data_IF_384918881090
#
_entry.id   IF_384918881090
#
_cell.length_a   1.000
_cell.length_b   1.000
_cell.length_c   1.000
_cell.angle_alpha   90.00
_cell.angle_beta   90.00
_cell.angle_gamma   90.00
#
_symmetry.space_group_name_H-M   'P 1'
#
loop_
_entity.id
_entity.type
_entity.pdbx_description
1 polymer ?
#
# COMPACT_ATOMS: atom_id res chain seq x y z
N UNK A 1 -1.28 -3.76 26.83
CA UNK A 1 -0.29 -4.33 26.04
C UNK A 1 0.11 -4.17 24.14
N UNK A 2 1.00 -3.58 24.24
CA UNK A 2 1.41 -3.08 23.13
C UNK A 2 0.96 -4.10 21.90
N UNK A 3 0.36 -3.99 21.30
CA UNK A 3 0.83 -5.37 19.72
C UNK A 3 1.40 -4.78 19.14
N UNK A 4 2.69 -6.05 19.40
CA UNK A 4 4.21 -6.00 17.94
C UNK A 4 3.98 -7.31 17.20
N UNK A 5 4.14 -6.64 16.21
CA UNK A 5 4.36 -7.56 15.01
C UNK A 5 5.91 -8.07 14.92
N UNK A 6 5.99 -9.38 13.99
CA UNK A 6 6.98 -9.63 13.89
C UNK A 6 8.34 -8.75 12.96
N UNK A 7 9.17 -8.29 13.40
CA UNK A 7 10.65 -7.27 13.39
C UNK A 7 10.68 -6.54 13.58
N UNK A 8 11.55 -5.76 13.22
CA UNK A 8 12.18 -4.73 13.95
C UNK A 8 11.66 -3.48 14.45
N UNK A 9 12.34 -2.97 15.87
CA UNK A 9 11.93 -2.08 16.35
C UNK A 9 10.63 -1.14 15.75
N UNK A 10 12.06 -0.70 14.22
CA UNK A 10 11.50 0.80 13.43
C UNK A 10 10.24 0.22 12.57
N UNK A 11 10.05 -0.54 12.23
CA UNK A 11 8.51 -1.33 11.70
C UNK A 11 7.75 -1.48 12.90
N UNK A 12 7.78 -1.78 14.30
CA UNK A 12 6.94 -1.64 14.98
C UNK A 12 6.15 -0.48 14.90
N UNK A 13 7.61 0.64 15.43
CA UNK A 13 7.10 1.77 15.89
C UNK A 13 6.31 2.32 14.78
N UNK A 14 6.61 1.88 13.38
CA UNK A 14 6.05 2.80 12.05
C UNK A 14 4.73 1.75 11.83
N UNK A 15 4.51 1.00 12.84
CA UNK A 15 2.79 -0.07 12.65
C UNK A 15 2.08 0.88 13.37
N UNK A 16 2.52 1.48 14.71
CA UNK A 16 1.99 2.29 16.31
C UNK A 16 1.30 3.49 15.55
N UNK A 17 2.00 4.05 14.80
CA UNK A 17 1.80 5.32 13.89
C UNK A 17 0.42 4.82 12.92
N UNK A 18 0.39 4.02 12.12
CA UNK A 18 -0.32 3.79 10.98
C UNK A 18 -1.66 3.37 12.00
N UNK A 19 -1.53 2.44 13.13
CA UNK A 19 -2.55 2.10 13.93
C UNK A 19 -3.24 3.49 14.25
N UNK A 20 -2.35 4.26 15.27
CA UNK A 20 -3.27 5.46 15.86
C UNK A 20 -3.85 6.32 14.68
N UNK A 21 -3.32 7.07 13.46
CA UNK A 21 -3.73 7.25 12.03
C UNK A 21 -4.98 7.05 11.80
N UNK A 22 -5.12 5.59 11.51
CA UNK A 22 -6.05 4.83 11.04
C UNK A 22 -7.32 4.71 11.61
N UNK A 23 -7.49 4.78 13.40
CA UNK A 23 -8.48 5.02 13.79
C UNK A 23 -9.46 6.43 13.41
N UNK A 24 -8.65 7.55 13.41
CA UNK A 24 -9.47 8.46 12.31
C UNK A 24 -9.80 8.49 11.28
N UNK A 25 -8.90 7.42 10.75
CA UNK A 25 -9.57 7.44 8.34
C UNK A 25 -10.59 6.44 8.97
N UNK A 26 -10.84 5.78 9.93
CA UNK A 26 -12.36 4.45 9.89
C UNK A 26 -13.41 5.58 10.20
N UNK A 27 -13.36 6.03 11.16
CA UNK A 27 -14.13 7.36 11.73
C UNK A 27 -14.71 8.42 10.29
N UNK A 28 -13.41 8.63 9.65
CA UNK A 28 -14.12 9.76 8.88
C UNK A 28 -14.81 8.76 7.51
N UNK A 29 -14.03 7.48 7.22
CA UNK A 29 -15.15 6.69 5.96
C UNK A 29 -16.59 6.57 6.75
N UNK A 30 -16.71 6.29 7.51
CA UNK A 30 -17.68 6.54 7.78
C UNK A 30 -19.07 7.26 7.81
N UNK A 31 -18.30 8.95 7.71
CA UNK A 31 -18.99 10.04 7.78
C UNK A 31 -18.85 10.12 5.76
N UNK A 32 -18.12 9.87 5.20
CA UNK A 32 -17.92 9.74 3.31
C UNK A 32 -19.93 9.24 3.17
N UNK A 33 -20.24 8.54 3.76
CA UNK A 33 -21.15 7.12 3.27
C UNK A 33 -22.48 8.30 3.36
N UNK A 34 -22.06 9.27 4.62
CA UNK A 34 -23.62 10.13 4.86
C UNK A 34 -23.00 11.14 4.10
N UNK A 35 -22.11 11.62 3.43
CA UNK A 35 -21.88 12.46 2.29
C UNK A 35 -22.26 12.10 1.23
N UNK A 36 -22.30 11.15 0.76
CA UNK A 36 -22.41 10.61 -0.92
C UNK A 36 -23.86 11.55 -1.81
N UNK A 37 -24.34 12.17 -1.39
CA UNK A 37 -25.48 13.23 -1.90
C UNK A 37 -24.90 14.19 -2.31
N UNK A 38 -23.18 14.80 -1.97
CA UNK A 38 -22.14 15.36 -3.07
C UNK A 38 -20.98 14.95 -3.45
N UNK A 39 -20.83 14.45 -4.65
CA UNK A 39 -19.69 13.84 -4.52
C UNK A 39 -18.47 14.89 -4.56
N UNK A 40 -18.76 16.70 -4.98
CA UNK A 40 -17.87 17.50 -4.46
C UNK A 40 -17.43 17.86 -3.24
N UNK A 41 -18.51 17.41 -2.38
CA UNK A 41 -18.13 17.57 -0.45
C UNK A 41 -17.44 16.16 -0.47
N UNK A 42 -17.55 15.00 -0.59
CA UNK A 42 -16.61 13.63 -0.43
C UNK A 42 -15.75 14.10 -0.96
N UNK A 43 -15.16 14.11 -2.30
CA UNK A 43 -13.83 14.85 -2.63
C UNK A 43 -12.83 15.65 -1.92
N UNK A 44 -13.77 16.74 -1.56
CA UNK A 44 -12.81 17.62 -0.72
C UNK A 44 -12.66 17.69 0.61
N UNK A 45 -13.53 16.24 1.75
CA UNK A 45 -13.46 15.83 2.51
C UNK A 45 -12.44 14.90 2.41
N UNK A 46 -12.40 13.47 1.61
CA UNK A 46 -11.06 12.35 1.83
C UNK A 46 -9.85 13.51 1.57
N UNK A 47 -9.87 14.65 0.79
CA UNK A 47 -8.62 15.52 0.71
C UNK A 47 -7.79 15.98 1.73
N UNK A 48 -8.97 16.41 2.35
CA UNK A 48 -8.67 17.24 4.24
C UNK A 48 -8.22 15.67 4.72
N UNK A 49 -8.76 14.83 4.87
CA UNK A 49 -8.11 13.45 5.68
C UNK A 49 -7.00 12.98 4.73
N UNK A 50 -6.69 13.07 4.01
CA UNK A 50 -5.18 12.86 3.53
C UNK A 50 -4.38 13.86 4.14
N UNK A 51 -4.62 15.20 4.32
CA UNK A 51 -3.54 16.06 4.69
C UNK A 51 -3.74 15.72 6.39
N UNK A 52 -4.83 15.25 6.60
CA UNK A 52 -4.38 14.72 8.07
C UNK A 52 -3.98 13.81 8.55
N UNK A 53 -3.62 12.75 7.93
CA UNK A 53 -3.39 11.46 7.77
C UNK A 53 -1.33 12.28 7.73
N UNK A 54 -1.29 12.87 6.72
CA UNK A 54 -0.06 13.53 5.99
C UNK A 54 0.47 13.89 7.77
N UNK A 55 -0.29 14.71 8.02
CA UNK A 55 0.06 15.75 9.13
C UNK A 55 0.27 14.99 10.67
N UNK A 56 -0.78 14.03 10.81
CA UNK A 56 -0.89 13.07 12.05
C UNK A 56 0.26 12.37 12.19
N UNK A 57 0.54 11.45 11.46
CA UNK A 57 1.62 10.34 10.79
C UNK A 57 3.16 10.92 11.32
N UNK A 58 3.24 12.19 10.36
CA UNK A 58 4.47 12.49 10.42
C UNK A 58 5.23 12.55 11.49
N UNK A 59 4.74 13.30 12.78
CA UNK A 59 4.97 13.33 14.11
C UNK A 59 5.86 12.29 14.75
N UNK A 60 4.61 11.06 14.40
CA UNK A 60 5.48 10.04 14.92
C UNK A 60 6.62 9.34 13.77
N UNK A 61 6.77 9.92 12.72
CA UNK A 61 7.67 9.07 12.07
C UNK A 61 8.89 9.75 12.54
N UNK A 62 8.94 11.04 12.61
CA UNK A 62 10.31 11.41 13.15
C UNK A 62 10.24 11.57 14.13
N UNK A 63 10.10 10.39 15.07
CA UNK A 63 10.25 10.01 16.68
C UNK A 63 11.49 8.59 15.79
N UNK A 64 10.92 8.30 14.84
CA UNK A 64 11.14 7.03 13.90
C UNK A 64 12.95 7.09 13.69
N UNK A 65 12.84 8.15 12.50
CA UNK A 65 14.15 8.83 11.98
C UNK A 65 13.79 10.60 11.82
N UNK A 66 14.58 11.19 12.57
CA UNK A 66 14.64 12.78 13.19
C UNK A 66 14.90 13.55 11.65
N UNK A 67 15.37 12.90 11.18
CA UNK A 67 16.09 13.40 9.27
C UNK A 67 15.63 12.76 8.65
N UNK A 68 14.61 12.24 8.31
CA UNK A 68 14.13 11.78 7.15
C UNK A 68 13.47 13.03 6.12
N UNK A 69 13.24 12.41 4.96
CA UNK A 69 12.35 13.22 4.22
C UNK A 69 10.68 12.95 3.96
N UNK A 70 10.38 13.36 3.89
CA UNK A 70 8.63 12.62 3.31
C UNK A 70 8.47 12.84 2.14
N UNK A 71 7.44 11.96 0.99
CA UNK A 71 7.41 11.56 -0.15
C UNK A 71 5.82 11.48 -0.03
N UNK A 72 5.21 12.37 -0.48
CA UNK A 72 3.27 11.76 -0.83
C UNK A 72 2.85 12.27 -2.21
N UNK A 73 1.82 11.90 -2.55
CA UNK A 73 1.14 12.10 -3.91
C UNK A 73 1.38 13.88 -4.18
N UNK A 74 1.46 14.69 -2.94
CA UNK A 74 0.84 16.00 -2.86
C UNK A 74 2.03 16.67 -2.71
N UNK A 75 2.75 15.74 -1.25
CA UNK A 75 4.16 16.56 -1.37
C UNK A 75 5.55 16.01 -1.12
N UNK A 76 6.67 16.71 -1.41
CA UNK A 76 8.33 16.30 -1.60
C UNK A 76 8.76 17.35 -0.34
N UNK A 77 8.93 16.81 0.60
CA UNK A 77 9.69 17.34 1.99
C UNK A 77 10.96 16.95 1.86
N UNK A 78 12.41 16.96 1.39
CA UNK A 78 13.58 17.03 1.85
C UNK A 78 13.88 16.51 3.43
N UNK A 79 14.84 15.52 3.38
CA UNK A 79 15.42 15.63 5.10
C UNK A 79 16.66 15.69 4.78
N UNK A 80 17.38 15.54 6.21
CA UNK A 80 19.12 16.20 5.73
C UNK A 80 19.72 14.67 5.46
N UNK A 81 19.23 13.84 5.31
CA UNK A 81 19.81 12.53 5.42
C UNK A 81 19.12 11.48 3.95
N UNK A 82 19.87 10.18 3.95
CA UNK A 82 19.38 9.42 3.29
C UNK A 82 17.84 8.74 2.80
N UNK A 83 17.64 8.75 4.12
CA UNK A 83 16.37 8.01 4.66
C UNK A 83 15.19 8.97 4.15
N UNK A 84 14.09 8.44 4.21
CA UNK A 84 12.74 8.66 3.79
C UNK A 84 11.73 8.28 3.77
N UNK A 85 10.57 9.01 4.62
CA UNK A 85 9.51 8.28 4.36
C UNK A 85 7.96 8.10 2.79
N UNK A 86 7.91 7.28 2.48
CA UNK A 86 7.06 7.59 1.56
C UNK A 86 5.67 6.94 1.99
N UNK A 87 4.27 8.00 1.87
CA UNK A 87 3.40 7.81 2.18
C UNK A 87 2.16 8.19 1.55
N UNK A 88 0.85 7.13 1.21
CA UNK A 88 -0.04 7.73 0.63
C UNK A 88 -1.29 6.57 1.01
N UNK A 89 -2.16 7.31 0.70
CA UNK A 89 -3.61 6.72 1.02
C UNK A 89 -4.11 6.30 -0.48
N UNK A 90 -3.80 5.02 -0.85
CA UNK A 90 -3.95 4.78 -2.22
C UNK A 90 -5.39 3.68 -2.07
N UNK A 91 -5.90 4.42 -3.22
CA UNK A 91 -7.66 3.67 -3.21
C UNK A 91 -8.80 5.30 -3.18
N UNK A 92 -8.15 6.33 -3.30
CA UNK A 92 -9.29 7.48 -2.49
C UNK A 92 -10.12 7.53 -3.56
N UNK A 93 -10.20 7.08 -4.14
CA UNK A 93 -11.09 7.61 -5.42
C UNK A 93 -12.56 6.26 -4.99
N UNK A 94 -11.79 5.01 -4.53
CA UNK A 94 -12.67 4.17 -3.39
C UNK A 94 -13.05 4.77 -2.73
N UNK A 95 -12.45 5.47 -1.39
CA UNK A 95 -12.96 6.27 -0.25
C UNK A 95 -14.26 7.28 -0.46
N UNK A 96 -13.71 8.06 -1.17
CA UNK A 96 -14.79 8.68 -1.77
C UNK A 96 -16.03 8.37 -2.15
N UNK A 97 -15.72 7.42 -2.28
CA UNK A 97 -17.33 6.70 -2.90
C UNK A 97 -18.03 5.25 -1.80
N UNK A 98 -17.44 5.45 -0.61
CA UNK A 98 -17.76 4.67 0.65
C UNK A 98 -17.51 3.16 0.10
N UNK A 99 -16.54 3.03 -1.00
CA UNK A 99 -16.15 1.44 -1.13
C UNK A 99 -14.98 1.08 -0.27
N UNK A 100 -15.26 0.26 0.86
CA UNK A 100 -13.95 -0.29 1.70
C UNK A 100 -12.30 -0.72 1.20
N UNK A 101 -12.50 -0.76 -0.41
CA UNK A 101 -11.00 -1.31 -0.40
C UNK A 101 -10.24 0.16 -0.98
N UNK A 102 -9.84 0.66 0.29
CA UNK A 102 -8.39 1.07 0.30
C UNK A 102 -7.41 1.16 1.11
N UNK A 103 -6.34 1.53 1.23
CA UNK A 103 -5.41 1.78 2.48
C UNK A 103 -4.14 2.85 2.35
N UNK A 104 -3.71 2.66 3.55
CA UNK A 104 -2.28 3.35 3.75
C UNK A 104 -1.37 2.93 3.67
N UNK A 105 -0.34 3.22 2.13
CA UNK A 105 1.00 2.45 2.16
C UNK A 105 1.75 3.75 2.94
N UNK A 106 2.49 2.84 3.16
CA UNK A 106 4.05 3.22 4.20
C UNK A 106 5.46 2.55 3.65
N UNK A 107 6.41 3.36 3.56
CA UNK A 107 7.42 2.51 3.10
C UNK A 107 8.43 3.63 3.60
N UNK A 108 9.50 3.10 4.25
CA UNK A 108 10.82 3.55 4.76
C UNK A 108 12.11 3.37 4.05
N UNK A 109 12.64 4.18 2.85
CA UNK A 109 13.57 4.26 2.23
C UNK A 109 14.74 4.43 2.36
N UNK A 110 16.17 3.61 2.46
CA UNK A 110 17.27 4.84 2.96
C UNK A 110 18.44 4.04 1.30
N UNK A 111 18.72 5.25 1.27
CA UNK A 111 19.92 5.09 -0.17
C UNK A 111 19.23 4.49 -1.70
N UNK A 112 17.77 5.54 -1.68
CA UNK A 112 16.94 4.93 -2.50
C UNK A 112 16.46 3.11 -2.54
N UNK A 113 16.69 2.62 -1.85
CA UNK A 113 16.21 1.04 -1.47
C UNK A 113 15.10 1.04 -0.67
N UNK A 114 14.23 0.71 -0.52
CA UNK A 114 12.52 0.36 0.27
C UNK A 114 13.57 -0.72 0.90
N UNK A 115 13.31 0.08 2.59
CA UNK A 115 14.13 -1.11 3.31
C UNK A 115 12.69 -1.35 4.50
N UNK A 116 11.16 -1.06 4.53
CA UNK A 116 10.36 -1.42 5.56
C UNK A 116 9.37 -0.77 4.74
N UNK A 117 7.97 -1.94 4.47
CA UNK A 117 7.00 -1.83 4.06
C UNK A 117 5.68 -2.19 4.76
N UNK A 118 4.39 -1.36 4.78
CA UNK A 118 3.62 -1.20 5.40
C UNK A 118 2.58 -1.02 4.42
N UNK A 119 1.10 -1.73 3.96
CA UNK A 119 -0.16 -1.46 3.38
C UNK A 119 -1.44 -2.04 4.32
N UNK A 120 -1.37 -1.39 5.16
CA UNK A 120 -2.65 -1.30 6.02
C UNK A 120 -4.14 -0.56 5.77
N UNK A 121 -4.99 -1.63 5.44
CA UNK A 121 -6.21 -2.20 5.33
C UNK A 121 -7.11 -1.30 6.19
N UNK A 122 -7.54 -0.38 6.25
CA UNK A 122 -7.97 0.31 7.81
C UNK A 122 -9.14 -0.63 8.43
N UNK A 123 -10.05 -0.72 7.06
CA UNK A 123 -11.66 -1.53 7.58
C UNK A 123 -11.44 -2.91 7.83
N UNK A 124 -10.66 -3.45 6.76
CA UNK A 124 -10.25 -5.02 7.50
C UNK A 124 -9.53 -5.57 8.52
N UNK A 125 -8.76 -4.16 9.08
CA UNK A 125 -8.01 -4.55 10.10
C UNK A 125 -6.73 -5.42 9.35
N UNK A 126 -6.24 -5.36 8.61
CA UNK A 126 -5.25 -6.02 7.58
C UNK A 126 -4.40 -5.63 7.22
N UNK A 127 -3.10 -5.69 7.89
CA UNK A 127 -1.70 -4.99 7.51
C UNK A 127 -0.84 -5.96 6.95
N UNK A 128 -0.66 -5.92 5.60
CA UNK A 128 0.63 -6.61 4.67
C UNK A 128 2.05 -5.84 5.19
N UNK A 129 3.15 -6.31 5.17
CA UNK A 129 4.47 -6.25 5.48
C UNK A 129 5.49 -6.66 5.25
N UNK A 130 6.53 -6.15 4.96
CA UNK A 130 7.95 -6.68 5.05
C UNK A 130 9.11 -5.95 5.68
N UNK A 131 9.84 -6.70 5.68
CA UNK A 131 11.64 -5.90 5.66
C UNK A 131 12.56 -6.64 5.00
N UNK A 132 13.34 -5.92 4.63
CA UNK A 132 14.42 -5.86 3.21
C UNK A 132 15.18 -7.50 3.94
N UNK A 133 14.65 -8.20 2.96
CA UNK A 133 15.66 -9.53 3.46
C UNK A 133 15.28 -10.60 4.53
N UNK A 134 13.81 -10.60 4.73
CA UNK A 134 13.07 -10.95 5.84
C UNK A 134 11.98 -11.25 5.53
N UNK A 135 11.54 -11.45 4.66
CA UNK A 135 9.80 -11.90 3.96
C UNK A 135 9.10 -10.81 4.63
N UNK A 136 8.22 -11.71 3.23
CA UNK A 136 6.75 -10.81 3.72
C UNK A 136 5.96 -11.92 4.46
N UNK A 137 4.69 -10.83 5.49
CA UNK A 137 3.79 -11.36 6.31
C UNK A 137 2.66 -10.34 6.06
N UNK A 138 1.47 -11.07 6.57
CA UNK A 138 0.19 -10.37 7.05
C UNK A 138 -0.04 -10.44 8.09
N UNK A 139 -0.62 -9.43 9.09
CA UNK A 139 -1.23 -8.98 9.94
C UNK A 139 -2.66 -9.21 10.40
N UNK A 140 -3.58 -9.72 10.99
CA UNK A 140 -4.81 -10.04 11.01
C UNK A 140 -5.21 -10.81 12.25
N UNK A 141 -6.29 -10.58 12.97
CA UNK A 141 -6.74 -10.62 14.55
C UNK A 141 -5.73 -11.16 15.13
N UNK A 142 -4.52 -10.49 15.09
CA UNK A 142 -3.65 -10.51 16.89
C UNK A 142 -2.45 -10.97 15.86
N UNK A 143 -2.33 -11.86 14.78
CA UNK A 143 -1.42 -12.81 14.49
C UNK A 143 -0.77 -12.11 12.73
N UNK A 144 0.82 -12.57 12.95
CA UNK A 144 1.59 -12.76 11.78
C UNK A 144 1.21 -14.14 11.23
N UNK A 145 1.30 -13.90 9.63
CA UNK A 145 1.35 -15.18 9.22
C UNK A 145 2.62 -14.83 7.90
N UNK A 146 3.22 -15.40 7.64
CA UNK A 146 4.26 -15.37 6.46
C UNK A 146 3.64 -15.73 4.76
N UNK A 147 3.32 -14.61 4.15
CA UNK A 147 2.64 -15.08 3.05
C UNK A 147 3.76 -15.44 1.59
N UNK A 148 3.53 -15.61 0.74
CA UNK A 148 3.89 -15.68 -0.68
C UNK A 148 3.04 -16.06 -1.92
N UNK A 149 4.02 -15.65 -2.77
CA UNK A 149 2.85 -15.59 -4.09
C UNK A 149 2.45 -17.04 -4.15
N UNK A 150 1.49 -17.10 -5.71
CA UNK A 150 0.73 -18.12 -6.04
C UNK A 150 2.33 -18.38 -6.91
N UNK A 151 1.95 -20.16 -7.11
CA UNK A 151 2.51 -20.79 -8.33
C UNK A 151 2.15 -21.56 -9.26
N UNK A 152 0.76 -20.41 -9.57
CA UNK A 152 0.12 -20.71 -10.43
C UNK A 152 0.67 -19.64 -12.36
N UNK A 153 0.58 -21.05 -13.33
CA UNK A 153 1.49 -20.67 -14.53
C UNK A 153 0.33 -20.71 -15.65
N UNK A 154 -0.49 -21.21 -15.73
CA UNK A 154 -1.59 -21.55 -16.79
C UNK A 154 -2.61 -20.30 -16.66
N UNK A 155 -2.15 -19.55 -18.21
CA UNK A 155 -2.70 -17.95 -18.48
C UNK A 155 -4.54 -17.99 -17.99
N UNK A 156 -4.90 -19.05 -18.19
CA UNK A 156 -6.86 -18.99 -18.33
C UNK A 156 -6.73 -19.09 -16.47
N UNK A 157 -5.83 -19.41 -15.73
CA UNK A 157 -6.30 -20.04 -14.32
C UNK A 157 -5.68 -18.30 -13.57
N UNK A 158 -5.38 -17.25 -14.26
CA UNK A 158 -4.88 -16.35 -13.62
C UNK A 158 -5.76 -15.52 -13.03
N UNK A 159 -5.55 -14.72 -12.19
CA UNK A 159 -6.15 -13.43 -11.50
C UNK A 159 -4.95 -12.04 -11.58
N UNK A 160 -5.72 -11.39 -12.37
CA UNK A 160 -4.69 -10.03 -12.61
C UNK A 160 -5.59 -8.59 -12.12
N UNK A 161 -4.80 -8.28 -11.19
CA UNK A 161 -4.82 -7.23 -10.72
C UNK A 161 -4.73 -5.72 -12.24
N UNK A 162 -5.42 -4.82 -12.61
CA UNK A 162 -4.52 -3.71 -13.82
C UNK A 162 -5.34 -2.45 -13.00
N UNK A 163 -4.05 -1.36 -13.43
CA UNK A 163 -4.94 -0.30 -13.94
C UNK A 163 -3.94 0.95 -14.81
N UNK A 164 -4.77 0.10 -16.05
CA UNK A 164 -4.20 1.14 -17.43
C UNK A 164 -5.16 1.81 -17.97
N UNK A 165 -4.83 2.71 -18.61
CA UNK A 165 -5.82 3.68 -19.31
C UNK A 165 -5.58 2.98 -20.81
N UNK A 166 -5.21 2.71 -21.27
CA UNK A 166 -5.31 1.68 -22.44
C UNK A 166 -6.48 0.36 -22.10
N UNK A 167 -7.45 -0.03 -23.60
CA UNK A 167 -7.91 -1.43 -23.22
C UNK A 167 -7.18 -2.75 -23.44
N UNK A 168 -6.09 -3.03 -23.27
CA UNK A 168 -5.19 -3.81 -23.54
C UNK A 168 -5.79 -5.33 -22.84
N UNK A 169 -6.12 -6.17 -23.82
CA UNK A 169 -6.56 -7.72 -23.44
C UNK A 169 -5.75 -8.04 -22.42
N UNK A 170 -6.35 -8.49 -20.97
CA UNK A 170 -5.74 -9.25 -19.85
C UNK A 170 -5.96 -11.22 -20.50
N UNK A 171 -4.96 -11.51 -19.89
CA UNK A 171 -5.33 -13.24 -19.62
C UNK A 171 -5.73 -13.49 -18.37
N UNK A 172 -6.49 -14.56 -18.40
CA UNK A 172 -7.51 -15.29 -17.61
C UNK A 172 -8.23 -13.70 -16.82
N UNK A 173 -8.60 -13.99 -15.47
CA UNK A 173 -9.90 -13.14 -14.47
C UNK A 173 -9.33 -11.43 -14.50
N UNK A 174 -9.54 -10.86 -15.16
CA UNK A 174 -8.81 -9.37 -14.91
C UNK A 174 -10.06 -8.37 -13.85
N UNK A 175 -9.14 -7.39 -12.81
CA UNK A 175 -10.15 -6.82 -11.71
C UNK A 175 -9.10 -5.65 -11.72
N UNK A 176 -10.10 -4.35 -11.81
CA UNK A 176 -9.63 -3.27 -11.91
C UNK A 176 -10.34 -2.71 -10.39
N UNK A 177 -9.51 -2.72 -9.19
CA UNK A 177 -10.13 -2.13 -8.26
C UNK A 177 -9.95 -1.15 -7.53
N UNK A 178 -8.58 0.12 -7.95
CA UNK A 178 -8.39 0.79 -7.92
C UNK A 178 -7.67 1.26 -6.41
N UNK A 179 -6.87 0.49 -6.48
CA UNK A 179 -6.10 0.72 -5.26
C UNK A 179 -4.61 -0.43 -5.37
N UNK A 180 -4.02 0.24 -6.12
CA UNK A 180 -2.53 -0.44 -6.52
C UNK A 180 -2.18 -0.88 -5.33
N UNK A 181 -1.98 -0.08 -4.10
CA UNK A 181 -1.33 -1.01 -2.83
C UNK A 181 -1.95 -1.91 -2.35
N UNK A 182 -2.67 -2.35 -2.23
CA UNK A 182 -3.54 -3.65 -2.09
C UNK A 182 -3.35 -4.67 -3.23
N UNK A 183 -3.72 -4.22 -4.43
CA UNK A 183 -3.31 -4.88 -5.48
C UNK A 183 -2.02 -5.79 -5.77
N UNK A 184 -0.64 -4.66 -5.24
CA UNK A 184 0.38 -5.40 -4.74
C UNK A 184 0.46 -6.39 -3.76
N UNK A 185 -0.28 -6.26 -2.53
CA UNK A 185 -0.07 -6.74 -1.41
C UNK A 185 -1.18 -7.95 -1.45
N UNK A 186 -1.93 -7.89 -2.37
CA UNK A 186 -2.57 -9.09 -3.05
C UNK A 186 -1.62 -10.08 -3.76
N UNK A 187 -1.35 -9.44 -4.77
CA UNK A 187 -0.42 -10.21 -5.80
C UNK A 187 0.83 -11.17 -4.66
N UNK A 188 1.41 -10.30 -3.52
CA UNK A 188 2.26 -10.86 -2.47
C UNK A 188 1.90 -11.53 -1.68
N UNK A 189 0.34 -12.10 -1.26
CA UNK A 189 -0.67 -12.82 -1.18
C UNK A 189 -0.76 -14.24 -1.87
N UNK A 190 -0.80 -13.98 -3.07
CA UNK A 190 -1.01 -15.12 -3.93
C UNK A 190 -2.77 -15.22 -3.70
N UNK A 191 -2.90 -13.95 -3.71
CA UNK A 191 -4.30 -13.75 -4.27
C UNK A 191 -4.87 -13.15 -5.42
N UNK A 192 -3.54 -12.62 -6.30
CA UNK A 192 -3.35 -12.18 -7.44
C UNK A 192 -2.33 -12.95 -8.10
N UNK A 193 -2.07 -13.12 -9.24
CA UNK A 193 -0.89 -13.72 -9.77
C UNK A 193 -0.60 -12.45 -10.44
N UNK A 194 -0.88 -11.45 -10.56
CA UNK A 194 -0.34 -10.39 -11.25
C UNK A 194 -0.42 -9.02 -10.93
N UNK A 195 0.11 -7.77 -11.04
CA UNK A 195 -0.64 -6.58 -11.13
C UNK A 195 -0.04 -6.10 -12.13
N UNK A 196 -0.63 -5.09 -13.14
CA UNK A 196 -0.25 -4.16 -14.19
C UNK A 196 -0.76 -3.02 -14.02
N UNK A 197 0.04 -1.85 -14.29
CA UNK A 197 -0.07 -0.33 -14.49
C UNK A 197 0.61 0.25 -15.25
N UNK A 198 -0.17 1.74 -15.90
CA UNK A 198 0.89 2.37 -16.64
C UNK A 198 0.16 3.90 -15.87
N UNK A 199 -0.25 3.97 -15.02
CA UNK A 199 -0.83 5.33 -13.93
C UNK A 199 0.61 4.75 -12.54
N UNK A 200 1.74 5.40 -12.63
CA UNK A 200 2.42 5.11 -11.46
C UNK A 200 2.46 6.05 -10.66
N UNK A 201 1.98 6.82 -9.24
CA UNK A 201 2.65 7.46 -8.39
C UNK A 201 3.49 6.57 -7.27
N UNK A 202 4.60 6.61 -7.55
CA UNK A 202 5.17 6.50 -6.93
C UNK A 202 5.30 5.89 -5.06
N UNK A 203 4.57 7.05 -4.83
CA UNK A 203 3.62 7.01 -3.05
C UNK A 203 3.29 5.80 -3.22
N UNK A 204 2.04 5.41 -3.82
CA UNK A 204 1.05 4.17 -4.00
C UNK A 204 2.02 2.81 -4.08
N UNK A 205 2.84 2.87 -4.57
CA UNK A 205 3.57 1.50 -5.13
C UNK A 205 4.87 1.38 -4.37
N UNK A 206 5.40 2.18 -3.78
CA UNK A 206 6.66 1.42 -2.72
C UNK A 206 6.40 0.66 -1.93
N UNK A 207 5.74 0.92 -0.95
CA UNK A 207 5.76 -0.43 -0.05
C UNK A 207 5.23 -2.00 -0.91
N UNK A 208 4.21 -1.72 -1.55
CA UNK A 208 3.76 -2.68 -2.52
C UNK A 208 4.75 -3.37 -3.35
N UNK A 209 6.10 -3.17 -3.96
CA UNK A 209 7.09 -3.54 -4.31
C UNK A 209 8.00 -4.05 -3.70
N UNK A 210 8.29 -3.59 -2.40
CA UNK A 210 9.13 -4.58 -1.64
C UNK A 210 8.21 -5.65 -1.08
N UNK A 211 7.07 -5.68 -0.54
CA UNK A 211 6.38 -6.92 -0.31
C UNK A 211 6.13 -8.06 -1.48
N UNK A 212 6.10 -7.78 -2.92
CA UNK A 212 5.82 -8.75 -3.57
C UNK A 212 7.63 -9.14 -3.72
N UNK A 213 8.62 -8.50 -3.60
CA UNK A 213 9.80 -8.82 -3.79
C UNK A 213 10.14 -10.09 -2.50
N UNK A 214 9.44 -9.52 -1.59
CA UNK A 214 10.01 -10.45 0.06
C UNK A 214 9.11 -11.35 0.19
N UNK A 215 7.73 -11.63 -0.66
CA UNK A 215 6.83 -12.82 -0.93
C UNK A 215 7.28 -13.88 -2.06
N UNK A 216 8.43 -13.54 -2.52
CA UNK A 216 9.45 -14.39 -3.68
C UNK A 216 9.03 -13.99 -4.90
N UNK A 217 8.17 -13.06 -5.32
CA UNK A 217 7.65 -12.54 -6.54
C UNK A 217 8.62 -11.55 -7.43
N UNK A 218 8.27 -10.83 -8.74
CA UNK A 218 9.25 -10.28 -9.36
C UNK A 218 8.13 -8.53 -9.58
N UNK A 219 9.30 -7.32 -9.67
CA UNK A 219 8.63 -6.71 -9.82
C UNK A 219 9.28 -6.10 -10.90
N UNK A 220 8.76 -5.52 -12.24
CA UNK A 220 9.36 -4.79 -13.07
C UNK A 220 8.86 -3.64 -13.23
N UNK A 221 10.14 -2.12 -13.44
CA UNK A 221 9.58 -0.74 -13.98
C UNK A 221 9.87 -0.25 -15.26
N UNK A 222 9.20 -1.05 -16.16
CA UNK A 222 9.80 0.58 -17.74
C UNK A 222 9.00 1.16 -18.05
N UNK A 223 7.76 1.02 -19.11
CA UNK A 223 7.17 1.80 -19.67
C UNK A 223 5.63 1.58 -18.61
N UNK A 224 5.67 0.56 -17.76
CA UNK A 224 4.43 0.04 -16.83
C UNK A 224 5.47 -0.90 -16.17
N UNK A 225 4.11 -0.34 -14.57
CA UNK A 225 4.45 -1.08 -13.48
C UNK A 225 4.43 -2.38 -13.87
N UNK A 226 5.15 -3.94 -14.08
CA UNK A 226 4.47 -4.94 -13.90
C UNK A 226 4.84 -5.73 -12.60
N UNK A 227 4.27 -6.39 -11.80
CA UNK A 227 4.33 -7.62 -10.74
C UNK A 227 3.77 -8.38 -10.97
N UNK A 228 4.51 -9.34 -10.65
CA UNK A 228 3.92 -11.07 -11.22
C UNK A 228 4.80 -11.95 -9.87
N UNK A 229 4.10 -13.00 -10.04
CA UNK A 229 4.35 -14.27 -9.14
C UNK A 229 5.82 -15.08 -9.27
N UNK A 230 6.26 -14.56 -10.66
CA UNK A 230 7.50 -15.22 -11.31
C UNK A 230 7.20 -15.98 -11.99
N UNK A 231 6.50 -16.58 -12.61
CA UNK A 231 6.24 -17.77 -13.13
C UNK A 231 5.17 -17.51 -14.13
N UNK A 232 4.50 -16.56 -14.36
CA UNK A 232 4.10 -16.25 -15.82
C UNK A 232 5.10 -15.08 -16.09
N UNK A 233 4.80 -14.78 -17.45
CA UNK A 233 4.62 -13.59 -18.16
C UNK A 233 3.55 -12.47 -18.95
N UNK A 234 3.68 -11.19 -18.82
CA UNK A 234 2.86 -10.30 -18.55
C UNK A 234 2.89 -9.39 -20.27
#
# INVERSE_FOLDING_TARGET
>A
MELLIKGSTELNKMFMALQRTASGLRRDFGEVENLQQSLRGARDFVQKASARIEDSILSDLLLVRPSAGLLTPNVSRAGDGRDEFVLALSGASNFVRGNPHFAISLALRSNDETKIALVYSPIDERLYYAESGHGAYVFSAYHSARIKVSNLSEPMDLTIGYNTSDNRPMMGDARRTGCPALDLAWVAAGKFDAYVSDALDFAEIAAGELIVREAGGRVEMMADLVATNGHVEI
#
